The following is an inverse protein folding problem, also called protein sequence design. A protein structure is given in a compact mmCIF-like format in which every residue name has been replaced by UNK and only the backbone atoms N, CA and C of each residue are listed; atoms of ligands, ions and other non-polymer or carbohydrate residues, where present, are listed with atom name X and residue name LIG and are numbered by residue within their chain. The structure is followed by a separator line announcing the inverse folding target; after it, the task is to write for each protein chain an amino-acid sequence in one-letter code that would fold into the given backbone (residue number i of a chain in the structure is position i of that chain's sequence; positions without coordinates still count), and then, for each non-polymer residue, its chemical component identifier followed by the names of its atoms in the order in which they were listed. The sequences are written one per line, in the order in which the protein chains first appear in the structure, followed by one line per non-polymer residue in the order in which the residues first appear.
data_IF_082313792653
#
_entry.id   IF_082313792653
#
_cell.length_a   1.000
_cell.length_b   1.000
_cell.length_c   1.000
_cell.angle_alpha   90.00
_cell.angle_beta   90.00
_cell.angle_gamma   90.00
#
_symmetry.space_group_name_H-M   'P 1'
#
loop_
_entity.id
_entity.type
_entity.pdbx_description
1 polymer ?
#
# COMPACT_ATOMS: atom_id res chain seq x y z
N UNK A 1 30.33 0.71 -14.84
CA UNK A 1 30.23 -0.18 -13.64
C UNK A 1 29.26 0.31 -12.43
N UNK A 2 28.30 -0.79 -12.38
CA UNK A 2 26.76 -0.47 -11.54
C UNK A 2 28.39 -1.08 -10.19
N UNK A 3 28.20 -0.57 -8.53
CA UNK A 3 28.92 -0.50 -7.46
C UNK A 3 27.87 -1.26 -6.66
N UNK A 4 27.42 0.30 -6.05
CA UNK A 4 25.83 -0.41 -5.32
C UNK A 4 24.47 -0.01 -5.93
N UNK A 5 23.64 -0.93 -6.19
CA UNK A 5 22.56 -1.06 -6.73
C UNK A 5 21.61 -1.70 -6.05
N UNK A 6 21.29 -1.67 -4.73
CA UNK A 6 20.07 -2.01 -4.23
C UNK A 6 19.96 -3.73 -3.96
N UNK A 7 18.08 -3.87 -3.36
CA UNK A 7 18.48 -5.34 -3.42
C UNK A 7 18.19 -5.60 -5.07
N UNK A 8 19.24 -5.48 -6.03
CA UNK A 8 18.67 -5.93 -7.36
C UNK A 8 18.98 -7.18 -7.68
N UNK A 9 18.32 -8.36 -7.85
CA UNK A 9 18.31 -9.80 -7.81
C UNK A 9 19.02 -10.24 -9.00
N UNK A 10 18.31 -9.30 -10.65
CA UNK A 10 19.02 -9.69 -11.64
C UNK A 10 19.05 -8.55 -12.42
N UNK A 11 20.01 -8.49 -13.44
CA UNK A 11 20.60 -7.51 -14.44
C UNK A 11 20.88 -8.24 -15.68
N UNK A 12 20.04 -7.88 -16.74
CA UNK A 12 20.24 -8.30 -17.80
C UNK A 12 20.53 -6.93 -18.57
N UNK A 13 21.52 -7.31 -19.84
CA UNK A 13 21.63 -6.08 -21.24
C UNK A 13 21.88 -6.84 -22.18
N UNK A 14 20.70 -6.20 -22.99
CA UNK A 14 20.41 -6.53 -24.43
C UNK A 14 20.83 -5.50 -25.45
N UNK A 15 21.33 -5.68 -26.68
CA UNK A 15 21.42 -5.02 -27.72
C UNK A 15 20.45 -5.27 -28.58
N UNK A 16 19.15 -4.34 -28.67
CA UNK A 16 18.24 -4.50 -29.26
C UNK A 16 17.38 -5.56 -28.52
N UNK A 17 15.58 -5.64 -28.70
CA UNK A 17 15.06 -6.58 -27.96
C UNK A 17 13.57 -6.41 -27.92
N UNK A 18 12.74 -6.59 -27.60
CA UNK A 18 11.20 -6.28 -27.07
C UNK A 18 11.43 -5.77 -26.00
N UNK A 19 10.36 -4.56 -25.71
CA UNK A 19 10.28 -3.95 -24.54
C UNK A 19 9.08 -5.10 -23.94
N UNK A 20 9.53 -5.26 -22.25
CA UNK A 20 8.82 -5.70 -21.52
C UNK A 20 7.08 -4.96 -21.52
N UNK A 21 6.27 -6.07 -20.96
CA UNK A 21 4.87 -5.31 -21.00
C UNK A 21 4.41 -4.18 -20.25
N UNK A 22 5.53 -4.90 -18.59
CA UNK A 22 4.61 -4.06 -17.90
C UNK A 22 5.92 -3.77 -16.72
N UNK A 23 6.63 -2.90 -17.39
CA UNK A 23 8.03 -2.43 -17.03
C UNK A 23 7.78 -0.53 -16.40
N UNK A 24 8.25 0.07 -15.81
CA UNK A 24 8.97 1.22 -15.79
C UNK A 24 9.97 1.44 -16.71
N UNK A 25 10.13 2.67 -17.42
CA UNK A 25 10.93 2.67 -18.21
C UNK A 25 11.76 3.75 -18.32
N UNK A 26 13.05 4.13 -18.37
CA UNK A 26 13.88 5.36 -18.82
C UNK A 26 14.51 5.38 -20.26
N UNK A 27 15.10 6.42 -20.80
CA UNK A 27 15.73 6.36 -21.71
C UNK A 27 17.50 7.11 -21.44
N UNK A 28 18.32 6.91 -21.75
CA UNK A 28 19.45 7.43 -21.33
C UNK A 28 20.53 7.49 -22.46
N UNK A 29 21.19 8.54 -23.45
CA UNK A 29 21.47 8.95 -25.08
C UNK A 29 21.81 7.14 -25.33
N UNK A 30 21.07 6.16 -25.91
CA UNK A 30 21.22 5.22 -26.82
C UNK A 30 21.13 3.78 -26.03
N UNK A 31 20.69 4.12 -24.94
CA UNK A 31 20.40 2.85 -24.00
C UNK A 31 18.63 3.20 -23.32
N UNK A 32 18.15 1.87 -23.17
CA UNK A 32 16.80 2.05 -22.63
C UNK A 32 16.66 1.20 -21.04
N UNK A 33 16.55 1.47 -20.26
CA UNK A 33 16.38 0.97 -18.88
C UNK A 33 14.87 0.70 -18.54
N UNK A 34 14.70 -0.89 -18.32
CA UNK A 34 13.44 -1.11 -17.92
C UNK A 34 13.65 -1.67 -16.30
N UNK A 35 12.85 -1.35 -15.43
CA UNK A 35 12.58 -2.45 -14.59
C UNK A 35 10.91 -3.11 -14.43
N UNK A 36 11.28 -4.34 -14.50
CA UNK A 36 10.05 -4.87 -14.83
C UNK A 36 9.12 -4.87 -13.33
N UNK A 37 7.75 -4.44 -13.46
CA UNK A 37 6.98 -4.19 -12.13
C UNK A 37 6.32 -5.68 -11.64
N UNK A 38 6.64 -7.05 -12.52
CA UNK A 38 5.76 -8.14 -12.21
C UNK A 38 6.76 -8.32 -11.05
N UNK A 39 7.97 -8.40 -11.12
CA UNK A 39 8.72 -9.06 -9.77
C UNK A 39 8.65 -7.95 -8.61
N UNK A 40 7.88 -6.77 -8.60
CA UNK A 40 8.04 -5.85 -7.31
C UNK A 40 6.41 -6.16 -6.70
N UNK A 41 5.82 -7.02 -7.04
CA UNK A 41 4.33 -8.10 -6.26
C UNK A 41 4.62 -9.40 -7.27
N UNK A 42 5.33 -10.49 -6.09
CA UNK A 42 5.67 -11.86 -6.62
C UNK A 42 4.23 -12.25 -6.45
N UNK A 43 3.03 -12.41 -6.25
CA UNK A 43 1.72 -13.24 -6.56
C UNK A 43 1.11 -11.95 -5.89
N UNK A 44 0.17 -11.71 -7.01
CA UNK A 44 -1.07 -10.08 -6.86
C UNK A 44 -2.44 -10.78 -5.64
N UNK A 45 -2.61 -12.47 -5.87
CA UNK A 45 -3.08 -12.54 -4.77
C UNK A 45 -3.07 -12.92 -3.38
N UNK A 46 -1.51 -13.39 -3.08
CA UNK A 46 -1.03 -13.13 -2.10
C UNK A 46 -0.80 -12.08 -1.42
N UNK A 47 -0.51 -10.57 -1.92
CA UNK A 47 -0.83 -9.50 -2.10
C UNK A 47 -1.91 -8.49 -1.98
N UNK A 48 -3.02 -8.98 -2.17
CA UNK A 48 -4.18 -9.00 -1.92
C UNK A 48 -4.78 -9.19 -0.54
N UNK A 49 -4.38 -10.78 -0.21
CA UNK A 49 -4.88 -11.81 0.72
C UNK A 49 -3.92 -10.95 2.22
N UNK A 50 -2.71 -10.25 2.11
CA UNK A 50 -2.24 -9.64 3.01
C UNK A 50 -2.62 -8.21 2.77
N UNK A 51 -3.31 -7.73 1.52
CA UNK A 51 -3.82 -5.77 2.01
C UNK A 51 -5.48 -6.31 2.76
N UNK A 52 -6.08 -7.25 2.75
CA UNK A 52 -7.05 -7.68 3.09
C UNK A 52 -7.35 -7.85 4.83
N UNK A 53 -6.15 -8.42 5.26
CA UNK A 53 -5.57 -9.20 6.25
C UNK A 53 -5.59 -7.60 6.94
N UNK A 54 -4.74 -6.68 6.53
CA UNK A 54 -4.41 -5.49 7.12
C UNK A 54 -5.77 -4.74 7.09
N UNK A 55 -6.33 -4.61 6.40
CA UNK A 55 -7.41 -3.89 5.97
C UNK A 55 -8.56 -4.29 7.18
N UNK A 56 -8.30 -6.27 7.57
CA UNK A 56 -9.30 -6.42 8.54
C UNK A 56 -8.74 -5.84 10.06
N UNK A 57 -7.79 -5.71 9.67
CA UNK A 57 -7.21 -5.49 11.52
C UNK A 57 -7.38 -3.38 11.69
N UNK A 58 -7.34 -3.18 11.18
CA UNK A 58 -7.45 -1.38 10.55
C UNK A 58 -9.30 -1.16 10.89
N UNK A 59 -10.14 -1.91 10.31
CA UNK A 59 -11.47 -2.24 10.42
C UNK A 59 -11.70 -2.46 11.95
N UNK A 60 -11.36 -3.30 12.52
CA UNK A 60 -11.73 -3.70 14.17
C UNK A 60 -11.55 -2.57 14.94
N UNK A 61 -9.86 -1.79 14.44
CA UNK A 61 -9.55 -0.59 15.65
C UNK A 61 -10.60 0.88 15.30
N UNK A 62 -10.94 0.89 13.59
CA UNK A 62 -12.35 1.92 13.50
C UNK A 62 -13.04 1.14 14.14
N UNK A 63 -14.00 0.76 14.08
CA UNK A 63 -15.15 -0.17 15.41
C UNK A 63 -15.08 0.30 16.47
N UNK A 64 -13.81 -0.31 17.11
CA UNK A 64 -13.49 0.22 18.84
C UNK A 64 -13.80 1.62 18.58
N UNK A 65 -12.81 2.73 18.13
CA UNK A 65 -12.79 3.82 18.25
C UNK A 65 -14.27 4.77 18.36
N UNK A 66 -15.12 4.34 17.16
CA UNK A 66 -16.25 4.84 16.73
C UNK A 66 -17.56 4.36 18.03
N UNK A 67 -17.35 3.05 18.56
CA UNK A 67 -18.31 2.42 19.56
C UNK A 67 -17.97 3.69 20.63
N UNK A 68 -16.50 3.76 21.01
CA UNK A 68 -16.22 4.41 21.89
C UNK A 68 -16.81 5.91 22.10
N UNK A 69 -16.44 6.32 20.84
CA UNK A 69 -16.58 7.80 20.63
C UNK A 69 -18.11 7.91 20.20
N UNK A 70 -18.96 7.30 20.13
CA UNK A 70 -20.54 7.49 20.31
C UNK A 70 -21.00 7.25 21.42
N UNK A 71 -20.68 6.50 22.49
CA UNK A 71 -20.64 6.46 24.36
C UNK A 71 -20.80 7.53 24.43
N UNK A 72 -21.92 8.34 24.72
CA UNK A 72 -22.43 9.26 25.62
C UNK A 72 -21.91 9.35 27.16
N UNK A 73 -22.01 8.47 27.71
CA UNK A 73 -20.67 8.39 28.94
C UNK A 73 -19.68 8.25 29.08
N UNK A 74 -19.10 8.21 27.88
CA UNK A 74 -17.38 8.23 27.58
C UNK A 74 -17.00 9.59 27.55
N UNK A 75 -17.87 10.41 26.63
CA UNK A 75 -17.60 11.90 26.34
C UNK A 75 -18.37 13.13 27.03
N UNK A 76 -18.91 12.43 28.02
CA UNK A 76 -19.50 13.23 29.35
C UNK A 76 -18.43 13.19 30.58
N UNK A 77 -17.47 12.00 30.81
CA UNK A 77 -16.49 11.67 31.94
C UNK A 77 -15.15 12.07 31.44
N UNK A 78 -14.78 11.49 30.30
CA UNK A 78 -13.78 11.63 30.13
C UNK A 78 -13.52 12.58 29.56
N UNK A 79 -11.76 13.12 30.54
CA UNK A 79 -10.93 14.83 29.77
C UNK A 79 -11.17 14.66 28.16
N UNK A 80 -11.29 16.06 28.18
CA UNK A 80 -11.23 16.86 26.49
C UNK A 80 -9.61 16.05 25.90
N UNK A 81 -8.67 16.50 26.38
CA UNK A 81 -7.31 15.77 25.88
C UNK A 81 -7.49 14.29 25.36
N UNK A 82 -8.12 13.63 26.25
CA UNK A 82 -8.64 11.82 26.02
C UNK A 82 -9.56 11.71 24.82
N UNK A 83 -10.45 12.73 24.70
CA UNK A 83 -11.79 12.67 23.65
C UNK A 83 -11.00 13.12 22.20
N UNK A 84 -9.88 14.49 22.63
CA UNK A 84 -9.71 14.49 21.35
C UNK A 84 -8.25 13.73 20.39
N UNK A 85 -7.58 12.66 21.38
CA UNK A 85 -6.58 11.95 21.41
C UNK A 85 -6.92 10.79 20.17
N UNK A 86 -8.49 10.62 21.21
CA UNK A 86 -9.06 9.49 20.67
C UNK A 86 -10.11 9.97 18.85
N UNK A 87 -10.56 11.33 18.54
CA UNK A 87 -10.85 11.50 17.19
C UNK A 87 -9.87 11.40 16.65
N UNK A 88 -8.75 12.08 17.06
CA UNK A 88 -7.06 12.24 16.03
C UNK A 88 -6.98 10.71 15.65
N UNK A 89 -6.84 9.50 16.36
CA UNK A 89 -6.69 7.59 15.80
C UNK A 89 -7.96 7.46 15.14
N UNK A 90 -8.95 7.79 15.27
CA UNK A 90 -10.44 7.83 14.65
C UNK A 90 -10.12 8.44 12.94
N UNK A 91 -9.24 9.70 12.78
CA UNK A 91 -9.04 10.14 11.64
C UNK A 91 -7.91 9.35 11.02
N UNK A 92 -6.94 9.28 11.51
CA UNK A 92 -5.37 8.40 11.15
C UNK A 92 -5.85 7.34 10.72
N UNK A 93 -6.76 5.94 11.00
CA UNK A 93 -7.14 4.75 10.96
C UNK A 93 -8.18 5.23 10.14
N UNK A 94 -9.16 5.94 9.57
CA UNK A 94 -10.11 6.10 8.19
C UNK A 94 -8.97 6.50 7.31
N UNK A 95 -8.31 7.64 7.34
CA UNK A 95 -6.93 7.71 6.19
C UNK A 95 -6.30 6.50 5.76
N UNK A 96 -5.47 5.68 6.79
CA UNK A 96 -5.24 4.69 6.21
C UNK A 96 -6.21 3.28 6.36
N UNK A 97 -7.45 3.61 6.10
CA UNK A 97 -8.42 2.47 6.06
C UNK A 97 -8.61 3.07 4.15
N UNK A 98 -8.85 4.09 3.59
CA UNK A 98 -9.13 4.56 2.67
C UNK A 98 -7.29 4.41 1.59
N UNK A 99 -7.06 4.42 2.54
CA UNK A 99 -5.31 4.01 1.37
C UNK A 99 -4.88 2.33 0.96
N UNK A 100 -5.75 1.97 2.19
CA UNK A 100 -5.48 0.37 1.81
C UNK A 100 -6.36 -0.16 0.93
N UNK A 101 -8.18 0.49 1.07
CA UNK A 101 -8.87 0.07 -0.11
C UNK A 101 -8.49 0.34 -1.90
N UNK A 102 -8.09 1.91 -1.66
CA UNK A 102 -7.23 2.06 -2.97
C UNK A 102 -6.79 1.21 -3.22
N UNK A 103 -4.91 0.91 -2.34
CA UNK A 103 -4.32 -0.22 -2.95
C UNK A 103 -5.12 -1.87 -3.29
N UNK A 104 -5.86 -2.18 -2.62
CA UNK A 104 -6.38 -3.23 -2.67
C UNK A 104 -7.04 -3.16 -3.79
N UNK A 105 -7.96 -2.06 -4.80
CA UNK A 105 -8.60 -2.08 -5.98
C UNK A 105 -7.72 -1.90 -6.89
N UNK A 106 -6.33 -1.37 -7.15
CA UNK A 106 -5.33 -1.11 -7.80
C UNK A 106 -4.27 -3.02 -8.09
N UNK A 107 -4.64 -3.51 -6.79
CA UNK A 107 -4.35 -5.30 -7.26
C UNK A 107 -5.29 -5.97 -7.67
N UNK A 108 -6.62 -5.88 -7.22
CA UNK A 108 -7.38 -6.33 -8.25
C UNK A 108 -7.27 -6.23 -9.41
N UNK A 109 -7.33 -5.43 -9.94
CA UNK A 109 -7.01 -4.75 -11.66
C UNK A 109 -6.16 -5.52 -12.03
N UNK A 110 -4.75 -5.57 -11.43
CA UNK A 110 -4.05 -6.10 -12.20
C UNK A 110 -4.55 -7.66 -12.12
N UNK A 111 -5.15 -8.05 -11.40
CA UNK A 111 -5.57 -9.50 -11.03
C UNK A 111 -6.40 -9.87 -12.04
N UNK A 112 -7.13 -9.16 -13.05
CA UNK A 112 -7.94 -9.10 -14.10
C UNK A 112 -7.64 -9.21 -15.72
N UNK A 113 -5.83 -8.64 -15.37
CA UNK A 113 -5.91 -8.81 -16.93
C UNK A 113 -4.60 -10.08 -16.92
#
# INVERSE_FOLDING_TARGET
FVRDLGLLRELEIRVGGERPQAAAMAMAEGVEVFVPLEDLIPDPKLEEARLQKELRRVMKELEFLQRKLSNRDFLERAPQEVVAKERGKLREYSDRRAKLEERLEAIRGLSSL
#
